data_IF_292675884288
#
_entry.id   IF_292675884288
#
_cell.length_a   1.000
_cell.length_b   1.000
_cell.length_c   1.000
_cell.angle_alpha   90.00
_cell.angle_beta   90.00
_cell.angle_gamma   90.00
#
_symmetry.space_group_name_H-M   'P 1'
#
loop_
_entity.id
_entity.type
_entity.pdbx_description
1 polymer ?
#
# COMPACT_ATOMS: atom_id res chain seq x y z
N UNK A 1 -2.14 8.72 -17.86
CA UNK A 1 -2.77 7.19 -17.34
C UNK A 1 -3.70 7.55 -16.43
N UNK A 2 -4.50 6.66 -16.29
CA UNK A 2 -5.51 6.45 -15.51
C UNK A 2 -4.84 5.46 -14.40
N UNK A 3 -4.92 5.90 -12.51
CA UNK A 3 -4.58 5.40 -11.89
C UNK A 3 -5.56 4.69 -10.87
N UNK A 4 -5.55 3.61 -10.03
CA UNK A 4 -6.64 3.46 -8.99
C UNK A 4 -5.82 3.23 -7.50
N UNK A 5 -5.86 3.42 -6.64
CA UNK A 5 -5.58 2.85 -5.57
C UNK A 5 -6.69 1.68 -4.52
N UNK A 6 -6.57 1.19 -3.59
CA UNK A 6 -7.50 0.49 -2.98
C UNK A 6 -6.79 0.38 -1.82
N UNK A 7 -7.66 1.05 -0.11
CA UNK A 7 -7.35 0.96 0.87
C UNK A 7 -8.52 -0.02 1.81
N UNK A 8 -8.45 -1.07 2.16
CA UNK A 8 -9.27 -2.13 2.59
C UNK A 8 -8.85 -1.46 4.19
N UNK A 9 -10.31 -1.51 4.73
CA UNK A 9 -9.94 -1.11 6.50
C UNK A 9 -11.10 -2.45 7.09
N UNK A 10 -10.18 -2.75 8.42
CA UNK A 10 -10.94 -3.26 9.05
C UNK A 10 -10.68 -2.63 10.26
N UNK A 11 -11.62 -2.37 11.05
CA UNK A 11 -11.95 -0.92 12.27
C UNK A 11 -10.79 -0.30 11.91
N UNK A 12 -10.39 0.92 12.26
CA UNK A 12 -9.65 2.53 12.02
C UNK A 12 -9.68 2.85 11.04
N UNK A 13 -10.91 3.54 10.92
CA UNK A 13 -11.87 4.54 10.17
C UNK A 13 -10.78 5.59 9.97
N UNK A 14 -10.17 6.47 10.98
CA UNK A 14 -9.65 7.57 11.12
C UNK A 14 -8.28 7.55 10.44
N UNK A 15 -7.43 5.98 10.53
CA UNK A 15 -6.14 5.93 9.93
C UNK A 15 -6.49 6.03 8.56
N UNK A 16 -7.36 5.07 8.33
CA UNK A 16 -7.60 5.33 6.51
C UNK A 16 -8.32 6.16 5.98
N UNK A 17 -8.51 7.24 6.63
CA UNK A 17 -9.26 8.95 6.42
C UNK A 17 -7.94 9.53 5.95
N UNK A 18 -6.60 9.21 7.26
CA UNK A 18 -5.53 9.84 7.14
C UNK A 18 -4.81 9.56 5.88
N UNK A 19 -5.18 8.24 5.77
CA UNK A 19 -4.18 7.69 4.72
C UNK A 19 -4.68 8.48 3.13
N UNK A 20 -6.17 8.00 3.11
CA UNK A 20 -7.21 8.75 1.96
C UNK A 20 -7.02 10.29 1.41
N UNK A 21 -6.46 10.75 2.44
CA UNK A 21 -6.29 11.99 2.39
C UNK A 21 -4.53 12.57 1.53
N UNK A 22 -3.91 12.27 2.80
CA UNK A 22 -2.50 12.09 1.87
C UNK A 22 -2.55 11.56 0.41
N UNK A 23 -3.15 10.61 0.01
CA UNK A 23 -3.65 10.21 -1.07
C UNK A 23 -3.65 11.33 -2.39
N UNK A 24 -5.31 11.72 -1.69
CA UNK A 24 -5.39 12.56 -2.51
C UNK A 24 -4.91 14.02 -2.75
N UNK A 25 -4.51 14.37 -1.47
CA UNK A 25 -3.65 15.36 -1.79
C UNK A 25 -2.22 15.40 -2.41
N UNK A 26 -1.38 14.68 -2.59
CA UNK A 26 -0.12 14.08 -3.11
C UNK A 26 0.09 13.94 -5.14
N UNK A 27 -1.36 12.86 -4.86
CA UNK A 27 -1.41 12.29 -5.98
C UNK A 27 -1.55 13.51 -7.33
N UNK A 28 -1.11 13.95 -8.02
CA UNK A 28 -2.00 15.38 -8.86
C UNK A 28 -1.57 14.99 -10.35
N UNK A 29 -0.63 14.28 -10.58
CA UNK A 29 0.03 13.97 -12.25
C UNK A 29 -1.18 13.65 -13.16
N UNK A 30 -1.77 12.35 -12.43
CA UNK A 30 -2.73 11.47 -13.11
C UNK A 30 -4.13 11.71 -12.49
N UNK A 31 -5.06 11.26 -12.91
CA UNK A 31 -6.32 11.08 -12.90
C UNK A 31 -6.40 9.61 -11.32
N UNK A 32 -7.45 10.10 -10.75
CA UNK A 32 -6.99 8.62 -9.70
C UNK A 32 -8.47 8.55 -8.71
N UNK A 33 -8.72 7.11 -9.24
CA UNK A 33 -10.08 6.56 -8.81
C UNK A 33 -9.01 5.71 -7.26
N UNK A 34 -9.70 6.48 -6.01
CA UNK A 34 -9.36 6.13 -4.72
C UNK A 34 -10.71 5.18 -4.26
N UNK A 35 -10.41 3.88 -3.79
CA UNK A 35 -11.17 2.76 -3.13
C UNK A 35 -10.95 2.89 -1.59
N UNK A 36 -12.19 2.62 -1.03
CA UNK A 36 -11.79 2.94 0.21
C UNK A 36 -13.23 1.33 0.77
N UNK A 37 -12.80 0.57 0.83
CA UNK A 37 -13.06 -0.48 0.93
C UNK A 37 -13.34 -1.36 2.25
N UNK A 38 -14.39 -1.27 3.21
CA UNK A 38 -14.21 -1.65 4.27
C UNK A 38 -15.10 -3.01 4.72
N UNK A 39 -13.89 -3.51 5.21
CA UNK A 39 -14.07 -5.45 5.42
C UNK A 39 -14.87 -5.89 6.55
N UNK A 40 -16.69 -5.18 6.20
CA UNK A 40 -17.24 -5.33 7.59
C UNK A 40 -17.03 -5.39 9.18
N UNK A 41 -16.31 -3.95 9.08
CA UNK A 41 -16.25 -3.66 10.12
C UNK A 41 -16.92 -3.55 11.40
N UNK A 42 -16.72 -4.60 12.43
CA UNK A 42 -17.95 -4.42 13.39
C UNK A 42 -17.96 -3.19 14.51
N UNK A 43 -17.08 -1.96 14.18
CA UNK A 43 -16.81 -0.32 14.64
C UNK A 43 -17.74 0.77 14.25
N UNK A 44 -18.71 0.26 12.88
CA UNK A 44 -19.16 1.26 12.40
C UNK A 44 -18.10 2.48 11.60
N UNK A 45 -17.02 1.55 11.26
CA UNK A 45 -15.84 1.82 10.19
C UNK A 45 -16.64 2.64 8.82
N UNK A 46 -17.44 1.58 8.10
CA UNK A 46 -18.32 1.80 6.82
C UNK A 46 -18.95 2.88 6.89
N UNK A 47 -20.02 3.24 7.82
CA UNK A 47 -20.59 3.60 8.18
C UNK A 47 -19.68 5.61 7.92
N UNK A 48 -18.88 5.45 8.77
CA UNK A 48 -18.23 6.52 8.98
C UNK A 48 -17.30 6.88 7.30
N UNK A 49 -16.75 5.93 7.42
CA UNK A 49 -16.58 5.70 5.25
C UNK A 49 -17.40 6.76 4.40
N UNK A 50 -18.74 6.08 4.47
CA UNK A 50 -19.88 6.90 3.67
C UNK A 50 -19.90 8.19 4.02
N UNK A 51 -20.36 8.28 5.21
CA UNK A 51 -20.24 9.62 5.65
C UNK A 51 -19.29 11.05 5.44
N UNK A 52 -18.21 9.92 5.45
CA UNK A 52 -17.04 11.18 5.20
C UNK A 52 -16.98 11.55 3.61
N UNK A 53 -17.10 10.42 2.77
CA UNK A 53 -17.26 10.64 1.16
C UNK A 53 -18.05 11.72 0.72
N UNK A 54 -19.41 11.25 1.41
CA UNK A 54 -20.46 12.16 1.22
C UNK A 54 -20.82 13.53 1.50
N UNK A 55 -20.03 13.46 2.66
CA UNK A 55 -20.12 15.13 3.96
C UNK A 55 -18.78 15.55 3.26
N UNK A 56 -17.71 15.50 2.13
CA UNK A 56 -17.04 15.95 1.43
C UNK A 56 -15.51 16.47 2.46
N UNK A 57 -15.62 15.06 3.46
CA UNK A 57 -14.26 15.46 4.34
C UNK A 57 -12.98 15.17 3.55
N UNK A 58 -13.20 14.21 2.61
CA UNK A 58 -11.73 14.30 1.56
C UNK A 58 -11.93 14.78 0.79
N UNK A 59 -10.92 16.06 0.44
CA UNK A 59 -10.38 17.11 -0.50
C UNK A 59 -9.92 16.28 -1.55
N UNK A 60 -10.89 16.20 -2.87
CA UNK A 60 -10.85 15.61 -4.27
C UNK A 60 -9.84 16.80 -5.27
N UNK A 61 -9.15 16.53 -5.95
CA UNK A 61 -8.61 17.82 -7.02
C UNK A 61 -9.33 17.14 -8.32
N UNK A 62 -9.44 18.09 -9.35
CA UNK A 62 -10.02 17.90 -10.89
C UNK A 62 -9.49 16.18 -11.15
N UNK A 63 -10.41 15.14 -12.28
CA UNK A 63 -9.75 14.28 -12.21
C UNK A 63 -9.76 13.09 -10.81
N UNK A 64 -10.15 13.37 -9.56
CA UNK A 64 -9.71 12.50 -8.45
C UNK A 64 -11.36 11.98 -8.20
N UNK A 65 -11.33 10.79 -7.98
CA UNK A 65 -12.98 10.34 -7.14
C UNK A 65 -12.46 8.96 -6.48
N UNK A 66 -13.37 9.33 -5.48
CA UNK A 66 -13.54 8.29 -4.01
C UNK A 66 -14.73 7.37 -4.34
N UNK A 67 -14.31 6.00 -3.74
CA UNK A 67 -15.41 5.26 -3.94
C UNK A 67 -15.11 4.38 -2.85
N UNK A 68 -16.82 4.24 -2.17
CA UNK A 68 -16.39 3.21 -0.57
C UNK A 68 -17.43 2.19 -1.34
N UNK A 69 -17.01 1.06 -0.60
CA UNK A 69 -17.55 -0.37 -1.12
C UNK A 69 -17.42 -1.23 0.71
N UNK A 70 -18.93 -1.17 1.00
CA UNK A 70 -18.56 -1.82 2.40
C UNK A 70 -18.71 -3.78 2.42
N UNK A 71 -18.08 -4.60 2.32
CA UNK A 71 -18.38 -5.65 2.47
C UNK A 71 -19.61 -6.36 3.57
N UNK A 72 -20.12 -7.31 3.45
CA UNK A 72 -20.86 -8.38 4.51
C UNK A 72 -20.35 -8.94 5.26
N UNK A 73 -19.41 -9.47 5.04
CA UNK A 73 -17.93 -10.37 5.98
C UNK A 73 -16.77 -10.17 5.76
N UNK A 74 -16.25 -10.38 6.48
CA UNK A 74 -14.21 -9.97 6.63
C UNK A 74 -13.71 -11.54 5.51
N UNK A 75 -13.68 -10.88 4.95
CA UNK A 75 -12.97 -11.89 4.10
C UNK A 75 -11.33 -12.10 4.25
N UNK A 76 -10.71 -11.36 4.68
CA UNK A 76 -9.77 -10.93 5.08
C UNK A 76 -8.91 -9.84 3.97
N UNK A 77 -7.65 -9.51 3.74
CA UNK A 77 -7.22 -8.46 3.41
C UNK A 77 -7.19 -8.46 1.77
N UNK A 78 -6.37 -9.82 1.31
CA UNK A 78 -6.55 -9.98 -0.35
C UNK A 78 -7.95 -10.12 -0.94
N UNK A 79 -9.07 -10.72 -0.07
CA UNK A 79 -10.55 -10.64 -0.56
C UNK A 79 -10.68 -8.89 -0.50
N UNK A 80 -10.75 -7.92 0.50
CA UNK A 80 -10.63 -6.92 0.50
C UNK A 80 -10.27 -6.33 -0.99
N UNK A 81 -9.45 -6.04 -1.03
CA UNK A 81 -8.53 -5.42 -2.33
C UNK A 81 -8.93 -6.05 -3.40
N UNK A 82 -9.83 -7.40 -3.47
CA UNK A 82 -9.92 -8.13 -4.99
C UNK A 82 -11.44 -8.10 -5.48
N UNK A 83 -12.22 -7.22 -4.09
CA UNK A 83 -13.28 -6.67 -4.32
C UNK A 83 -13.65 -5.28 -5.68
N UNK A 84 -12.67 -4.48 -5.67
CA UNK A 84 -12.57 -3.75 -6.59
C UNK A 84 -11.92 -4.26 -8.08
N UNK A 85 -11.32 -5.22 -7.75
CA UNK A 85 -10.40 -6.25 -9.10
C UNK A 85 -11.64 -5.87 -10.57
N UNK A 86 -13.24 -6.07 -10.59
CA UNK A 86 -13.67 -6.37 -11.57
C UNK A 86 -14.20 -5.07 -11.92
N UNK A 87 -14.12 -4.07 -11.04
CA UNK A 87 -14.25 -2.62 -11.62
C UNK A 87 -12.93 -1.86 -12.23
N UNK A 88 -12.07 -2.04 -12.12
CA UNK A 88 -10.44 -1.48 -12.57
C UNK A 88 -10.69 -1.47 -13.96
N UNK A 89 -10.35 -0.65 -14.32
CA UNK A 89 -9.98 0.02 -16.21
C UNK A 89 -8.16 1.07 -16.18
N UNK A 90 -8.28 1.09 -14.76
CA UNK A 90 -7.41 1.96 -14.70
C UNK A 90 -5.53 1.35 -15.29
N UNK A 91 -4.72 1.94 -15.89
CA UNK A 91 -3.30 1.51 -16.32
C UNK A 91 -2.61 0.81 -15.14
N UNK A 92 -2.54 1.55 -13.79
CA UNK A 92 -2.08 1.14 -12.82
C UNK A 92 -2.87 0.81 -11.78
N UNK A 93 -2.79 0.06 -10.73
CA UNK A 93 -3.14 -0.11 -9.23
C UNK A 93 -2.51 -0.53 -8.55
N UNK A 94 -2.76 0.43 -7.27
CA UNK A 94 -2.55 0.39 -5.87
C UNK A 94 -2.57 -0.04 -4.67
N UNK A 95 -2.08 -0.89 -4.38
CA UNK A 95 -2.44 -2.06 -3.20
C UNK A 95 -1.59 -0.97 -1.78
N UNK A 96 -3.02 -0.30 -0.78
CA UNK A 96 -2.14 0.74 -0.22
C UNK A 96 -3.03 -0.14 1.61
N UNK A 97 -2.11 -0.16 2.62
CA UNK A 97 -2.21 -0.45 3.97
C UNK A 97 -3.02 0.89 4.62
N UNK A 98 -4.17 0.91 5.27
CA UNK A 98 -4.71 1.79 5.83
C UNK A 98 -3.93 3.05 6.74
N UNK A 99 -2.88 2.74 7.25
CA UNK A 99 -1.45 3.45 7.70
C UNK A 99 -0.29 4.16 7.13
N UNK A 100 -0.80 3.62 5.47
CA UNK A 100 0.07 4.29 4.74
C UNK A 100 0.21 6.12 4.93
N UNK A 101 0.96 6.77 4.69
CA UNK A 101 1.27 8.24 4.68
C UNK A 101 1.67 8.76 3.29
N UNK A 102 1.41 9.80 2.58
CA UNK A 102 1.98 10.02 1.36
C UNK A 102 2.37 10.91 2.01
N UNK A 103 3.82 11.79 1.59
CA UNK A 103 4.57 12.64 2.08
C UNK A 103 5.10 13.78 0.54
N UNK A 104 4.69 12.86 -0.76
CA UNK A 104 5.10 13.43 -2.24
C UNK A 104 4.06 12.58 -2.88
N UNK A 105 4.09 12.89 -4.59
CA UNK A 105 3.54 12.19 -5.60
C UNK A 105 3.73 10.85 -5.93
N UNK A 106 3.98 9.90 -4.88
CA UNK A 106 4.67 8.58 -5.24
C UNK A 106 3.81 7.76 -6.12
N UNK A 107 2.74 8.20 -5.80
CA UNK A 107 1.69 7.92 -7.07
C UNK A 107 1.88 7.50 -8.59
N UNK A 108 1.78 8.89 -8.92
CA UNK A 108 2.43 9.09 -10.18
C UNK A 108 4.09 8.42 -10.74
N UNK A 109 4.96 8.53 -9.59
CA UNK A 109 6.02 8.88 -9.44
C UNK A 109 6.53 7.37 -9.54
N UNK A 110 5.73 6.30 -9.19
CA UNK A 110 5.76 4.97 -9.65
C UNK A 110 5.19 4.63 -11.25
N UNK A 111 3.88 4.87 -10.99
CA UNK A 111 3.23 4.76 -12.39
C UNK A 111 4.19 5.13 -13.49
N UNK A 112 4.67 6.73 -13.59
CA UNK A 112 5.81 6.82 -14.43
C UNK A 112 6.82 6.42 -14.81
N UNK A 113 7.39 5.41 -13.51
CA UNK A 113 8.50 4.62 -14.03
C UNK A 113 8.18 3.42 -14.06
N UNK A 114 7.22 2.39 -14.11
CA UNK A 114 6.75 1.41 -14.48
C UNK A 114 6.08 1.56 -15.88
N UNK A 115 6.17 2.59 -16.05
CA UNK A 115 5.57 2.97 -17.77
C UNK A 115 7.02 2.80 -18.58
N UNK A 116 8.47 3.57 -17.99
CA UNK A 116 8.98 3.35 -18.74
C UNK A 116 10.11 1.84 -18.03
N UNK A 117 9.48 1.22 -17.80
CA UNK A 117 10.24 0.27 -17.48
C UNK A 117 9.01 -1.33 -17.46
N UNK A 118 8.83 -1.99 -18.98
CA UNK A 118 7.65 -2.62 -18.74
C UNK A 118 7.35 -3.81 -18.90
N UNK A 119 8.99 -3.88 -18.18
CA UNK A 119 9.76 -5.33 -17.62
C UNK A 119 9.00 -5.96 -16.44
N UNK A 120 8.68 -4.39 -15.24
CA UNK A 120 8.72 -4.47 -14.05
C UNK A 120 7.03 -4.74 -13.95
N UNK A 121 6.63 -5.97 -13.57
CA UNK A 121 4.89 -6.45 -13.03
C UNK A 121 4.49 -5.89 -11.67
N UNK A 122 5.47 -5.53 -10.81
CA UNK A 122 5.12 -4.71 -10.05
C UNK A 122 6.21 -3.64 -9.18
N UNK A 123 6.10 -2.61 -8.44
CA UNK A 123 6.78 -2.01 -8.07
C UNK A 123 6.51 -1.47 -6.45
N UNK A 124 7.22 -0.92 -5.39
CA UNK A 124 6.77 -0.46 -4.33
C UNK A 124 7.91 0.62 -4.18
N UNK A 125 7.59 2.02 -3.55
CA UNK A 125 8.53 2.62 -2.82
C UNK A 125 9.27 1.82 -1.55
N UNK A 126 10.20 3.03 -1.54
CA UNK A 126 11.00 2.77 -0.08
C UNK A 126 9.98 3.40 0.93
N UNK A 127 9.75 2.39 2.32
CA UNK A 127 9.11 3.20 3.22
C UNK A 127 9.69 3.81 4.26
N UNK A 128 8.81 4.70 5.33
CA UNK A 128 9.64 4.91 6.41
C UNK A 128 8.92 5.35 7.42
N UNK A 129 9.59 5.36 8.70
CA UNK A 129 8.99 5.68 9.87
C UNK A 129 8.67 7.10 10.05
N UNK A 130 7.66 7.29 10.79
CA UNK A 130 7.45 8.59 11.25
C UNK A 130 9.00 9.63 11.96
N UNK A 131 9.16 8.82 12.41
CA UNK A 131 10.50 9.57 12.80
C UNK A 131 11.89 9.68 11.40
N UNK A 132 11.55 9.38 10.15
CA UNK A 132 12.79 9.54 9.03
C UNK A 132 13.50 8.25 9.16
N UNK A 133 13.52 7.43 9.88
CA UNK A 133 14.31 5.68 9.78
C UNK A 133 13.41 5.09 8.81
N UNK A 134 14.67 4.26 8.16
CA UNK A 134 14.13 3.78 7.12
C UNK A 134 13.53 2.25 7.49
N UNK A 135 12.04 1.44 6.87
CA UNK A 135 11.54 0.72 7.13
C UNK A 135 11.89 -0.53 6.71
N UNK A 136 12.85 -1.66 7.21
CA UNK A 136 13.59 -2.18 7.07
C UNK A 136 12.29 -3.57 6.72
N UNK A 137 11.95 -4.09 5.66
CA UNK A 137 11.13 -4.89 4.79
C UNK A 137 11.42 -6.22 4.44
N UNK A 138 11.01 -7.26 4.08
CA UNK A 138 11.12 -8.39 3.87
C UNK A 138 11.05 -8.45 2.01
N UNK A 139 12.36 -8.09 1.26
CA UNK A 139 12.72 -8.07 0.13
C UNK A 139 12.71 -9.50 -1.05
N UNK A 140 13.45 -10.38 -0.28
CA UNK A 140 14.08 -11.41 -0.66
C UNK A 140 12.88 -13.08 -0.38
N UNK A 141 13.00 -13.71 -0.83
CA UNK A 141 11.94 -14.86 -0.74
C UNK A 141 11.94 -15.06 0.97
N UNK A 142 10.97 -15.66 1.09
CA UNK A 142 11.08 -15.96 2.07
C UNK A 142 11.49 -17.30 2.40
N UNK A 143 12.38 -17.29 3.66
CA UNK A 143 13.49 -18.89 3.80
C UNK A 143 13.28 -19.45 5.36
N UNK A 144 13.19 -20.57 5.57
CA UNK A 144 12.80 -21.48 6.66
C UNK A 144 13.79 -20.34 7.80
N UNK A 145 15.60 -20.06 7.54
CA UNK A 145 16.23 -19.64 8.47
C UNK A 145 16.00 -18.01 9.36
N UNK A 146 15.83 -17.33 8.13
CA UNK A 146 15.34 -16.11 8.61
C UNK A 146 13.77 -16.17 9.42
N UNK A 147 13.48 -16.85 8.94
CA UNK A 147 12.29 -16.76 10.18
C UNK A 147 12.15 -17.41 11.26
N UNK A 148 13.03 -18.48 11.54
CA UNK A 148 13.49 -19.01 13.11
C UNK A 148 14.46 -18.17 13.43
N UNK A 149 15.49 -16.98 13.06
CA UNK A 149 16.26 -16.23 13.71
C UNK A 149 15.42 -15.47 14.17
N UNK A 150 14.62 -14.88 13.49
CA UNK A 150 13.41 -13.58 14.08
C UNK A 150 12.71 -14.16 15.30
N UNK A 151 12.14 -15.44 15.17
CA UNK A 151 11.66 -15.98 16.79
C UNK A 151 12.96 -16.49 17.77
N UNK A 152 13.82 -16.46 17.46
CA UNK A 152 15.27 -17.10 18.11
C UNK A 152 16.18 -16.32 17.95
N UNK A 153 16.30 -15.35 18.40
CA UNK A 153 17.13 -14.06 18.01
C UNK A 153 18.78 -14.63 18.97
N UNK A 154 18.46 -15.36 19.49
CA UNK A 154 20.40 -16.04 20.15
C UNK A 154 20.49 -16.93 19.33
N UNK A 155 20.65 -17.83 18.10
CA UNK A 155 20.79 -18.59 17.18
C UNK A 155 21.88 -17.11 16.04
N UNK A 156 22.64 -16.65 16.83
CA UNK A 156 23.98 -15.11 15.68
C UNK A 156 24.06 -15.88 15.02
N UNK A 157 24.31 -16.85 14.65
CA UNK A 157 25.09 -17.57 13.35
C UNK A 157 24.08 -17.82 12.14
N UNK A 158 22.84 -17.33 12.13
CA UNK A 158 21.68 -17.27 11.22
C UNK A 158 21.79 -15.59 11.17
N UNK A 159 22.29 -14.83 11.97
CA UNK A 159 21.74 -13.54 11.66
C UNK A 159 22.01 -13.24 10.24
N UNK A 160 23.48 -13.56 9.60
CA UNK A 160 23.27 -13.37 8.15
C UNK A 160 22.34 -13.95 7.48
N UNK A 161 21.37 -14.56 7.40
CA UNK A 161 20.62 -15.15 6.38
C UNK A 161 19.11 -14.17 7.22
N UNK A 162 19.18 -13.35 7.77
CA UNK A 162 18.06 -12.29 8.13
C UNK A 162 18.45 -11.15 7.42
N UNK A 163 19.92 -10.66 7.71
CA UNK A 163 20.32 -9.60 6.72
C UNK A 163 20.66 -9.98 5.81
N UNK A 164 20.37 -11.05 4.96
CA UNK A 164 20.38 -10.99 3.53
C UNK A 164 18.72 -10.81 3.13
N UNK A 165 17.83 -11.57 3.82
CA UNK A 165 16.78 -11.55 3.67
C UNK A 165 16.13 -10.04 3.30
N UNK A 166 16.32 -9.38 4.31
CA UNK A 166 16.33 -7.71 4.84
C UNK A 166 17.00 -6.93 3.64
N UNK A 167 17.81 -7.70 2.83
CA UNK A 167 18.45 -6.87 2.21
C UNK A 167 19.38 -5.91 2.92
N UNK A 168 19.68 -6.05 3.70
CA UNK A 168 20.94 -4.48 4.48
C UNK A 168 22.04 -5.02 4.38
N UNK A 169 22.09 -3.21 3.88
CA UNK A 169 24.04 -3.27 2.96
C UNK A 169 24.20 -2.74 1.69
N UNK A 170 22.60 -3.55 1.33
CA UNK A 170 22.23 -3.24 -0.39
C UNK A 170 21.62 -1.40 -0.38
N UNK A 171 22.47 -1.05 -1.64
CA UNK A 171 21.98 0.43 -1.97
C UNK A 171 20.82 0.30 -2.37
N UNK A 172 20.08 0.79 -2.03
CA UNK A 172 18.28 1.39 -1.87
C UNK A 172 18.15 2.57 -2.42
N UNK A 173 18.99 3.57 -2.79
CA UNK A 173 19.19 4.91 -3.43
C UNK A 173 18.49 4.66 -4.89
N UNK A 174 18.63 3.60 -5.73
CA UNK A 174 18.22 3.67 -7.04
C UNK A 174 17.19 2.31 -6.87
N UNK A 175 16.43 2.04 -7.73
CA UNK A 175 15.50 0.79 -8.02
C UNK A 175 16.43 -0.30 -8.25
N UNK A 176 15.64 -0.93 -7.75
CA UNK A 176 16.36 -2.80 -7.23
C UNK A 176 15.54 -3.48 -7.49
N UNK A 177 15.99 -4.56 -8.51
CA UNK A 177 15.48 -6.24 -8.20
C UNK A 177 14.89 -6.68 -6.94
N UNK A 178 13.47 -7.15 -6.57
CA UNK A 178 13.43 -7.71 -5.65
C UNK A 178 12.80 -9.04 -5.64
N UNK A 179 12.78 -10.21 -4.75
CA UNK A 179 11.94 -11.34 -5.01
C UNK A 179 10.98 -11.31 -4.24
N UNK A 180 10.33 -10.24 -3.38
CA UNK A 180 9.25 -10.49 -2.87
C UNK A 180 8.64 -8.48 -2.22
N UNK A 181 7.58 -8.78 -2.42
CA UNK A 181 6.97 -7.65 -2.42
C UNK A 181 5.43 -7.71 -1.13
N UNK A 182 6.15 -6.97 0.11
CA UNK A 182 5.24 -6.59 0.68
C UNK A 182 3.99 -5.80 0.37
N UNK A 183 2.19 -6.54 1.06
CA UNK A 183 1.18 -5.81 0.14
C UNK A 183 0.87 -4.55 0.91
N UNK A 184 2.19 -3.65 2.17
CA UNK A 184 1.95 -2.54 2.78
C UNK A 184 1.62 -1.03 1.52
N UNK A 185 2.41 -1.32 0.34
CA UNK A 185 2.14 -0.64 -0.58
C UNK A 185 2.97 -0.69 -1.92
N UNK A 186 2.23 -0.75 -2.59
CA UNK A 186 2.69 -1.49 -4.20
C UNK A 186 1.72 -1.63 -4.84
N UNK A 187 2.23 -1.00 -6.46
CA UNK A 187 2.07 -0.59 -7.48
C UNK A 187 1.71 -1.94 -8.89
N UNK A 188 0.55 -2.52 -9.49
CA UNK A 188 0.66 -3.43 -10.08
C UNK A 188 -0.34 -3.10 -11.18
#
# INVERSE_FOLDING_TARGET
>A
MELSACIVVYNGCDEALKAAQTVLQYTRRHPLTLYLVDNASPDGSGARLEAAVKGGALSTQPGQKVEVRCRKENGGFGTGHNTVLPELTSDYHFILNPDIQLTADTLSDLADWMAAHPDAVMARPGLRFPDGRSQSLPLRRCALRPMVYRQLPFLKFWEKYNRAYLMEGEDLSAPVEIEFCTGSFSAV
#
